data_IF_721072692695
#
_entry.id   IF_721072692695
#
_cell.length_a   1.000
_cell.length_b   1.000
_cell.length_c   1.000
_cell.angle_alpha   90.00
_cell.angle_beta   90.00
_cell.angle_gamma   90.00
#
_symmetry.space_group_name_H-M   'P 1'
#
loop_
_entity.id
_entity.type
_entity.pdbx_description
1 polymer ?
#
# COMPACT_ATOMS: atom_id res chain seq x y z
N UNK A 1 3.58 6.15 26.62
CA UNK A 1 2.58 5.25 26.80
C UNK A 1 1.76 5.86 25.10
N UNK A 2 2.11 4.70 24.33
CA UNK A 2 1.51 4.67 23.06
C UNK A 2 2.02 3.28 22.63
N UNK A 3 0.35 2.82 22.47
CA UNK A 3 0.47 1.41 21.98
C UNK A 3 0.87 1.06 20.37
N UNK A 4 1.35 1.83 20.01
CA UNK A 4 2.18 1.48 18.01
C UNK A 4 3.00 2.62 17.92
N UNK A 5 3.60 2.97 16.68
CA UNK A 5 4.77 3.21 16.41
C UNK A 5 3.92 4.91 15.67
N UNK A 6 4.34 5.81 16.76
CA UNK A 6 4.34 7.11 16.16
C UNK A 6 4.37 7.78 14.64
N UNK A 7 4.89 7.16 13.88
CA UNK A 7 5.44 7.33 12.27
C UNK A 7 4.20 6.55 11.81
N UNK A 8 3.89 5.83 12.26
CA UNK A 8 2.34 4.76 11.40
C UNK A 8 1.23 5.62 12.21
N UNK A 9 1.20 6.24 12.71
CA UNK A 9 -0.04 7.09 13.56
C UNK A 9 -0.18 8.28 12.60
N UNK A 10 1.14 9.21 12.48
CA UNK A 10 1.26 10.27 11.44
C UNK A 10 0.59 9.98 10.09
N UNK A 11 1.52 9.13 9.12
CA UNK A 11 0.88 8.70 7.83
C UNK A 11 -0.46 8.24 7.78
N UNK A 12 -0.98 7.09 9.06
CA UNK A 12 -2.77 7.23 8.79
C UNK A 12 -3.57 8.51 9.05
N UNK A 13 -2.91 9.55 10.26
CA UNK A 13 -3.41 10.77 10.19
C UNK A 13 -3.32 11.76 8.95
N UNK A 14 -2.11 11.30 8.07
CA UNK A 14 -1.71 12.13 6.86
C UNK A 14 -3.03 12.17 5.72
N UNK A 15 -3.06 10.28 5.79
CA UNK A 15 -3.50 10.52 4.78
C UNK A 15 -5.34 10.22 4.47
N UNK A 16 -5.84 9.84 6.20
CA UNK A 16 -7.25 10.51 6.69
C UNK A 16 -7.64 11.75 6.53
N UNK A 17 -6.49 12.58 6.75
CA UNK A 17 -7.03 14.12 6.49
C UNK A 17 -6.82 14.61 4.72
N UNK A 18 -6.35 14.02 4.12
CA UNK A 18 -6.23 14.15 2.84
C UNK A 18 -7.88 13.59 2.07
N UNK A 19 -8.49 12.26 2.63
CA UNK A 19 -9.78 12.00 2.30
C UNK A 19 -10.45 13.25 2.89
N UNK A 20 -10.36 13.40 4.10
CA UNK A 20 -11.89 14.36 4.78
C UNK A 20 -11.43 15.42 3.99
N UNK A 21 -10.45 16.16 3.34
CA UNK A 21 -10.15 17.25 2.76
C UNK A 21 -10.82 17.10 1.53
N UNK A 22 -10.77 15.86 1.04
CA UNK A 22 -11.62 15.72 -0.49
C UNK A 22 -12.88 15.54 -0.94
N UNK A 23 -13.72 15.09 0.99
CA UNK A 23 -14.83 14.80 0.49
C UNK A 23 -15.42 15.98 1.38
N UNK A 24 -14.85 16.90 1.71
CA UNK A 24 -15.73 18.35 3.13
C UNK A 24 -14.96 19.72 3.13
N UNK A 25 -14.24 19.61 2.19
CA UNK A 25 -13.68 20.48 2.07
C UNK A 25 -14.68 22.25 1.26
N UNK A 26 -14.56 22.93 1.96
CA UNK A 26 -15.63 24.28 1.82
C UNK A 26 -15.17 24.55 0.75
N UNK A 27 -13.35 24.88 0.20
CA UNK A 27 -12.72 25.52 -0.18
C UNK A 27 -12.84 25.60 -1.60
N UNK A 28 -13.09 27.13 -2.29
CA UNK A 28 -13.55 27.25 -4.27
C UNK A 28 -12.35 26.86 -4.83
N UNK A 29 -12.99 26.11 -5.52
CA UNK A 29 -11.58 25.23 -7.24
C UNK A 29 -11.89 26.54 -7.48
N UNK A 30 -10.80 26.29 -8.72
CA UNK A 30 -10.93 27.11 -10.08
C UNK A 30 -11.95 27.36 -10.93
N UNK A 31 -12.63 26.51 -10.89
CA UNK A 31 -13.82 26.30 -11.67
C UNK A 31 -15.24 26.97 -10.85
N UNK A 32 -15.10 27.27 -10.18
CA UNK A 32 -15.93 28.51 -9.11
C UNK A 32 -17.11 27.45 -8.31
N UNK A 33 -16.78 26.09 -8.13
CA UNK A 33 -17.12 24.76 -7.04
C UNK A 33 -16.04 25.07 -6.38
N UNK A 34 -17.12 24.27 -4.96
CA UNK A 34 -16.01 23.35 -4.07
C UNK A 34 -14.95 22.69 -4.30
N UNK A 35 -13.88 22.20 -3.19
CA UNK A 35 -12.97 21.42 -3.75
C UNK A 35 -13.80 19.87 -3.39
N UNK A 36 -14.91 19.96 -1.86
CA UNK A 36 -14.86 18.95 -1.22
C UNK A 36 -16.23 18.50 -2.06
N UNK A 37 -16.55 17.05 -2.10
CA UNK A 37 -17.92 16.82 -2.87
C UNK A 37 -18.94 17.08 -2.22
N UNK A 38 -18.97 16.68 -1.09
CA UNK A 38 -20.49 16.82 -0.28
C UNK A 38 -20.80 18.69 -0.20
N UNK A 39 -19.79 19.48 -0.22
CA UNK A 39 -20.09 21.12 -0.63
C UNK A 39 -20.69 20.71 -1.65
N UNK A 40 -20.16 20.30 -2.55
CA UNK A 40 -20.14 20.74 -4.00
C UNK A 40 -21.27 19.82 -4.87
N UNK A 41 -21.88 18.91 -4.34
CA UNK A 41 -23.35 18.37 -4.18
C UNK A 41 -24.39 19.08 -3.97
N UNK A 42 -24.18 19.96 -2.72
CA UNK A 42 -24.74 20.68 -1.84
C UNK A 42 -25.15 22.27 -3.24
N UNK A 43 -24.06 22.89 -3.71
CA UNK A 43 -24.32 23.86 -5.11
C UNK A 43 -24.79 23.26 -6.12
N UNK A 44 -24.16 22.19 -6.90
CA UNK A 44 -24.64 21.36 -7.87
C UNK A 44 -26.61 21.29 -8.35
N UNK A 45 -26.75 21.01 -6.60
CA UNK A 45 -28.48 20.70 -6.40
C UNK A 45 -28.87 21.86 -6.89
N UNK A 46 -28.64 22.94 -5.58
CA UNK A 46 -29.17 24.70 -6.02
C UNK A 46 -28.61 24.81 -7.38
N UNK A 47 -27.44 24.85 -8.42
CA UNK A 47 -27.34 25.26 -9.38
C UNK A 47 -28.25 24.54 -10.50
N UNK A 48 -28.59 23.88 -10.17
CA UNK A 48 -29.32 22.46 -10.96
C UNK A 48 -28.98 22.00 -12.71
N UNK A 49 -27.16 21.87 -12.18
CA UNK A 49 -26.21 21.02 -13.50
C UNK A 49 -25.95 19.66 -12.57
N UNK A 50 -26.52 18.52 -12.75
CA UNK A 50 -26.34 17.24 -12.00
C UNK A 50 -25.44 16.16 -12.78
N UNK A 51 -25.27 16.29 -14.64
CA UNK A 51 -24.32 15.90 -14.84
C UNK A 51 -22.59 15.76 -14.48
N UNK A 52 -22.67 16.86 -14.21
CA UNK A 52 -20.70 17.89 -13.89
C UNK A 52 -20.66 16.88 -12.20
N UNK A 53 -21.88 16.55 -11.79
CA UNK A 53 -21.69 15.86 -10.39
C UNK A 53 -21.10 14.00 -10.40
N UNK A 54 -21.52 13.86 -11.42
CA UNK A 54 -20.94 12.39 -11.62
C UNK A 54 -19.38 12.75 -11.96
N UNK A 55 -19.02 12.73 -13.28
CA UNK A 55 -17.90 12.91 -13.90
C UNK A 55 -17.63 14.58 -13.82
N UNK A 56 -16.80 15.08 -13.10
CA UNK A 56 -15.96 16.17 -12.66
C UNK A 56 -14.85 16.51 -13.74
N UNK A 57 -14.64 16.82 -14.55
CA UNK A 57 -13.19 16.90 -15.53
C UNK A 57 -12.34 17.69 -14.76
N UNK A 58 -10.95 17.37 -14.78
CA UNK A 58 -9.87 18.19 -14.06
C UNK A 58 -9.11 17.50 -12.84
N UNK A 59 -9.43 16.67 -12.37
CA UNK A 59 -8.79 15.53 -11.45
C UNK A 59 -9.94 16.49 -9.80
N UNK A 60 -10.74 16.61 -10.14
CA UNK A 60 -11.53 17.33 -8.86
C UNK A 60 -12.45 15.95 -8.13
N UNK A 61 -12.54 15.80 -6.92
CA UNK A 61 -13.51 15.42 -6.38
C UNK A 61 -14.56 14.77 -7.00
N UNK A 62 -14.98 13.58 -7.36
CA UNK A 62 -16.39 13.12 -8.06
C UNK A 62 -16.54 12.12 -7.35
N UNK A 63 -18.52 11.89 -7.46
CA UNK A 63 -19.19 10.73 -7.03
C UNK A 63 -18.97 9.76 -6.68
N UNK A 64 -18.25 9.76 -8.07
CA UNK A 64 -17.88 8.38 -9.40
C UNK A 64 -15.79 7.92 -8.17
N UNK A 65 -15.73 8.73 -7.82
CA UNK A 65 -14.05 8.91 -7.25
C UNK A 65 -14.28 8.40 -5.49
N UNK A 66 -15.65 8.53 -4.86
CA UNK A 66 -15.68 8.33 -3.53
C UNK A 66 -16.46 6.44 -3.60
N UNK A 67 -17.27 5.78 -5.03
CA UNK A 67 -17.40 5.05 -5.28
C UNK A 67 -16.49 3.72 -5.57
N UNK A 68 -15.02 4.80 -5.90
CA UNK A 68 -13.68 3.84 -6.60
C UNK A 68 -12.90 3.71 -5.37
N UNK A 69 -13.05 4.55 -4.72
CA UNK A 69 -12.32 4.00 -3.03
C UNK A 69 -12.80 3.38 -1.93
N UNK A 70 -14.02 3.36 -2.08
CA UNK A 70 -14.95 3.07 -1.48
C UNK A 70 -14.74 1.27 -1.38
N UNK A 71 -14.33 0.65 -2.68
CA UNK A 71 -14.35 -0.57 -4.21
C UNK A 71 -12.92 -0.91 -3.41
N UNK A 72 -11.73 -0.33 -3.62
CA UNK A 72 -11.09 -0.45 -3.38
C UNK A 72 -10.49 -0.76 -1.97
N UNK A 73 -11.38 0.32 -1.13
CA UNK A 73 -10.65 -0.07 0.34
C UNK A 73 -11.71 -1.53 0.54
N UNK A 74 -12.51 -1.98 0.48
CA UNK A 74 -13.12 -3.37 0.86
C UNK A 74 -12.27 -4.31 -0.23
N UNK A 75 -11.63 -4.06 -1.58
CA UNK A 75 -11.20 -4.79 -2.21
C UNK A 75 -9.82 -5.53 -0.84
N UNK A 76 -8.94 -3.87 -0.41
CA UNK A 76 -7.86 -4.10 0.50
C UNK A 76 -7.93 -4.74 1.89
N UNK A 77 -9.28 -4.37 2.59
CA UNK A 77 -9.36 -4.75 3.87
C UNK A 77 -9.25 -6.31 3.66
N UNK A 78 -10.47 -7.16 2.30
CA UNK A 78 -10.78 -8.75 2.31
C UNK A 78 -8.99 -9.09 2.32
N UNK A 79 -8.04 -8.15 0.64
CA UNK A 79 -7.01 -9.31 0.75
C UNK A 79 -6.38 -8.96 2.01
N UNK A 80 -5.97 -8.44 2.86
CA UNK A 80 -5.17 -8.19 3.87
C UNK A 80 -5.69 -9.19 5.18
N UNK A 81 -7.43 -9.53 5.08
CA UNK A 81 -7.70 -10.68 6.11
C UNK A 81 -7.30 -12.07 5.71
N UNK A 82 -6.97 -12.64 4.21
CA UNK A 82 -6.17 -13.81 3.75
C UNK A 82 -5.20 -14.12 4.62
N UNK A 83 -4.88 -15.49 5.19
CA UNK A 83 -3.77 -16.09 5.66
C UNK A 83 -3.92 -17.55 5.26
N UNK A 84 -3.15 -18.06 5.86
CA UNK A 84 -3.28 -19.59 5.78
C UNK A 84 -2.07 -19.89 6.39
N UNK A 85 -3.07 -20.70 7.75
CA UNK A 85 -2.94 -21.36 8.74
C UNK A 85 -1.72 -22.51 8.74
N UNK A 86 -0.99 -22.75 9.22
CA UNK A 86 -0.18 -24.16 9.96
C UNK A 86 -0.36 -24.20 11.39
N UNK A 87 -0.91 -25.76 11.39
CA UNK A 87 -1.40 -26.13 12.77
C UNK A 87 0.21 -25.92 13.14
N UNK A 88 0.77 -25.75 14.67
CA UNK A 88 1.76 -25.75 15.53
C UNK A 88 1.41 -26.75 16.85
N UNK A 89 2.06 -27.80 17.38
CA UNK A 89 1.72 -27.85 18.64
C UNK A 89 3.12 -27.23 19.85
N UNK A 90 2.45 -27.17 20.83
CA UNK A 90 3.71 -26.95 21.89
C UNK A 90 4.34 -28.30 22.31
N UNK A 91 5.77 -28.31 22.26
CA UNK A 91 6.33 -29.28 22.56
C UNK A 91 6.94 -29.47 24.41
N UNK A 92 5.90 -28.15 24.98
CA UNK A 92 6.14 -27.88 26.28
C UNK A 92 5.39 -28.05 26.78
N UNK A 93 3.92 -27.78 26.38
CA UNK A 93 2.95 -28.91 27.10
C UNK A 93 1.81 -29.48 26.17
N UNK A 94 2.06 -30.72 26.72
CA UNK A 94 1.05 -31.95 25.63
C UNK A 94 -0.20 -31.16 25.91
N UNK A 95 -1.10 -31.45 24.57
CA UNK A 95 -2.48 -30.80 24.64
C UNK A 95 -2.58 -29.36 23.75
N UNK A 96 -2.13 -28.97 23.79
CA UNK A 96 -1.79 -26.96 23.51
C UNK A 96 -1.32 -26.98 22.22
N UNK A 97 -2.40 -27.05 21.02
CA UNK A 97 -2.48 -27.13 19.59
C UNK A 97 -3.03 -25.62 19.62
N UNK A 98 -2.20 -24.80 18.80
CA UNK A 98 -2.23 -23.29 18.03
C UNK A 98 -1.97 -22.88 16.56
N UNK A 99 -2.31 -21.89 16.21
CA UNK A 99 -1.93 -22.29 14.21
C UNK A 99 -1.06 -20.75 14.54
N UNK A 100 -0.13 -20.99 13.69
CA UNK A 100 0.90 -19.76 12.77
C UNK A 100 -0.24 -19.43 11.45
N UNK A 101 -0.48 -18.51 11.61
CA UNK A 101 -0.76 -17.65 10.44
C UNK A 101 0.23 -16.60 9.71
N UNK A 102 0.74 -17.44 8.09
CA UNK A 102 0.97 -16.76 7.31
C UNK A 102 0.29 -16.06 6.50
N UNK A 103 0.05 -14.67 6.99
CA UNK A 103 -0.40 -13.52 6.10
C UNK A 103 0.07 -13.50 4.81
N UNK A 104 -1.12 -13.09 3.76
CA UNK A 104 -0.95 -13.22 2.13
C UNK A 104 -0.16 -12.09 2.02
N UNK A 105 -0.22 -11.19 2.89
CA UNK A 105 0.26 -9.48 2.57
C UNK A 105 1.87 -9.75 3.92
N UNK A 106 2.64 -10.91 3.28
CA UNK A 106 3.52 -12.10 4.26
C UNK A 106 4.55 -10.31 4.46
N UNK A 107 4.95 -9.39 3.93
CA UNK A 107 6.07 -8.37 3.53
C UNK A 107 5.39 -7.00 3.84
N UNK A 108 4.28 -7.03 4.15
CA UNK A 108 3.50 -6.33 4.84
C UNK A 108 3.71 -4.81 3.97
N UNK A 109 3.19 -3.56 3.79
CA UNK A 109 3.58 -2.62 3.19
C UNK A 109 4.61 -2.37 2.99
N UNK A 110 5.52 -2.43 3.32
CA UNK A 110 6.91 -1.87 3.63
C UNK A 110 7.62 -1.97 1.54
N UNK A 111 7.40 -2.89 0.98
CA UNK A 111 7.75 -2.56 -0.13
C UNK A 111 7.40 -1.79 -1.00
N UNK A 112 6.40 -1.33 -0.59
CA UNK A 112 5.23 -0.43 -1.73
C UNK A 112 5.44 1.12 -1.04
N UNK A 113 6.28 1.07 -0.07
CA UNK A 113 6.63 2.41 0.74
C UNK A 113 7.81 2.66 0.17
N UNK A 114 9.01 1.32 -0.23
CA UNK A 114 10.28 1.51 -0.72
C UNK A 114 10.12 1.83 -2.26
N UNK A 115 9.35 1.22 -3.04
CA UNK A 115 9.57 1.91 -4.23
C UNK A 115 8.66 3.27 -4.38
N UNK A 116 7.78 3.63 -3.70
CA UNK A 116 7.05 5.30 -3.77
C UNK A 116 8.43 5.86 -3.40
N UNK A 117 8.88 5.50 -2.24
CA UNK A 117 10.19 6.47 -2.32
C UNK A 117 11.50 6.42 -3.43
N UNK A 118 11.59 5.67 -3.40
CA UNK A 118 12.38 5.04 -4.87
C UNK A 118 11.90 6.41 -6.02
N UNK A 119 10.84 6.22 -6.83
CA UNK A 119 10.25 6.70 -7.42
C UNK A 119 9.86 8.50 -7.48
N UNK A 120 9.92 8.55 -6.23
CA UNK A 120 9.53 9.89 -6.07
C UNK A 120 11.10 10.75 -6.01
N UNK A 121 11.97 10.09 -5.16
CA UNK A 121 13.26 10.67 -5.24
C UNK A 121 14.10 10.59 -7.07
N UNK A 122 13.49 9.72 -7.81
CA UNK A 122 14.15 9.48 -8.83
C UNK A 122 13.58 10.64 -9.40
N UNK A 123 12.10 11.26 -9.43
CA UNK A 123 11.61 12.29 -10.18
C UNK A 123 12.38 13.60 -9.40
N UNK A 124 12.54 13.57 -8.56
CA UNK A 124 12.49 14.91 -7.56
C UNK A 124 15.02 14.66 -8.69
N UNK A 125 15.14 14.51 -8.42
CA UNK A 125 16.61 14.40 -8.62
C UNK A 125 16.67 14.26 -10.25
N UNK A 126 15.82 14.08 -10.60
CA UNK A 126 15.76 14.01 -12.87
C UNK A 126 15.07 15.22 -12.87
N UNK A 127 14.11 16.10 -11.98
CA UNK A 127 13.77 17.09 -12.10
C UNK A 127 14.70 18.09 -12.26
N UNK A 128 15.72 17.78 -10.74
CA UNK A 128 16.72 19.10 -10.78
C UNK A 128 17.53 19.09 -11.87
N UNK A 129 17.77 17.48 -12.51
CA UNK A 129 18.97 17.13 -13.39
C UNK A 129 18.48 18.19 -14.71
N UNK A 130 17.11 18.02 -15.47
CA UNK A 130 16.55 18.50 -15.98
C UNK A 130 16.67 20.18 -16.03
N UNK A 131 16.50 20.43 -15.13
CA UNK A 131 15.94 21.85 -14.79
C UNK A 131 17.49 22.43 -14.87
N UNK A 132 18.52 21.72 -14.55
CA UNK A 132 20.13 22.48 -14.55
C UNK A 132 20.68 22.32 -15.78
N UNK A 133 20.37 21.22 -16.60
CA UNK A 133 21.29 20.89 -17.70
C UNK A 133 20.48 20.50 -19.03
N UNK A 134 19.51 21.06 -18.84
CA UNK A 134 18.74 20.63 -20.41
C UNK A 134 17.13 21.15 -20.19
N UNK A 135 17.11 22.74 -19.58
CA UNK A 135 15.76 23.53 -20.03
C UNK A 135 14.84 23.67 -21.16
N UNK A 136 15.71 23.12 -22.23
CA UNK A 136 14.76 23.63 -23.46
C UNK A 136 14.52 22.64 -24.27
N UNK A 137 15.13 21.40 -24.04
CA UNK A 137 14.90 19.86 -24.35
C UNK A 137 15.91 19.57 -25.45
N UNK A 138 16.97 20.20 -25.59
CA UNK A 138 17.77 19.99 -26.74
C UNK A 138 19.03 18.85 -26.79
N UNK A 139 18.85 17.98 -25.70
CA UNK A 139 19.68 16.82 -25.39
C UNK A 139 18.94 15.63 -25.60
N UNK A 140 18.92 14.97 -27.16
CA UNK A 140 18.53 13.74 -27.01
C UNK A 140 18.38 12.43 -25.71
N UNK A 141 19.50 12.42 -25.45
CA UNK A 141 19.88 11.58 -24.02
C UNK A 141 18.91 12.11 -22.57
N UNK A 142 18.99 13.36 -22.19
CA UNK A 142 18.89 13.88 -21.39
C UNK A 142 17.01 13.79 -21.56
N UNK A 143 16.52 13.86 -22.41
CA UNK A 143 14.86 14.11 -23.39
C UNK A 143 14.53 12.07 -23.11
N UNK A 144 15.29 11.62 -23.22
CA UNK A 144 15.05 10.09 -22.85
C UNK A 144 15.08 9.62 -21.75
N UNK A 145 15.60 10.06 -20.56
CA UNK A 145 15.49 9.83 -19.22
C UNK A 145 14.45 10.56 -18.56
N UNK A 146 14.30 12.04 -18.92
CA UNK A 146 13.77 13.10 -18.92
C UNK A 146 13.46 14.10 -19.42
N UNK A 147 12.17 14.03 -19.62
CA UNK A 147 11.62 15.76 -20.29
C UNK A 147 10.23 16.10 -19.95
N UNK A 148 10.69 17.03 -19.46
CA UNK A 148 9.29 18.10 -18.49
C UNK A 148 9.65 18.88 -19.44
N UNK A 149 7.74 19.66 -19.09
CA UNK A 149 7.67 20.87 -19.99
C UNK A 149 8.13 22.32 -19.66
N UNK A 150 8.54 23.01 -20.30
CA UNK A 150 8.90 24.17 -20.03
C UNK A 150 7.73 25.28 -19.16
N UNK A 151 6.72 24.78 -19.70
CA UNK A 151 5.41 25.65 -18.99
C UNK A 151 5.25 24.83 -18.11
N UNK A 152 4.72 23.83 -17.63
CA UNK A 152 4.42 23.40 -16.61
C UNK A 152 5.44 22.32 -16.15
N UNK A 153 6.70 22.88 -15.35
CA UNK A 153 8.35 22.09 -14.87
C UNK A 153 7.64 20.94 -13.96
N UNK A 154 6.32 20.68 -13.35
CA UNK A 154 6.03 19.57 -12.73
C UNK A 154 5.10 18.28 -13.43
N UNK A 155 5.01 18.73 -15.18
CA UNK A 155 4.49 17.48 -15.46
C UNK A 155 5.73 16.83 -15.93
N UNK A 156 6.13 15.59 -16.55
CA UNK A 156 6.70 15.02 -17.19
C UNK A 156 6.15 15.11 -18.72
N UNK A 157 6.37 15.11 -19.92
CA UNK A 157 5.74 15.10 -21.17
C UNK A 157 6.48 13.84 -21.78
N UNK A 158 7.80 13.42 -21.46
CA UNK A 158 8.72 12.55 -22.16
C UNK A 158 9.52 11.40 -20.99
N UNK A 159 10.14 10.64 -21.88
CA UNK A 159 11.21 9.68 -21.23
C UNK A 159 10.69 8.37 -20.59
N UNK A 160 11.54 7.77 -19.31
CA UNK A 160 11.32 6.98 -18.83
C UNK A 160 10.78 7.58 -17.60
N UNK A 161 10.88 8.20 -16.89
CA UNK A 161 9.83 8.87 -16.02
C UNK A 161 8.62 9.55 -16.32
N UNK A 162 8.03 9.73 -17.64
CA UNK A 162 6.67 9.76 -17.58
C UNK A 162 5.92 8.07 -17.51
N UNK A 163 6.87 7.26 -17.50
CA UNK A 163 5.72 5.55 -17.36
C UNK A 163 6.22 5.47 -16.11
N UNK A 164 7.09 5.99 -15.30
CA UNK A 164 7.14 5.91 -13.48
C UNK A 164 6.56 6.69 -13.23
N UNK A 165 5.92 7.61 -13.65
CA UNK A 165 4.62 9.25 -12.51
C UNK A 165 3.49 8.29 -13.20
N UNK A 166 2.73 8.21 -12.31
CA UNK A 166 1.57 7.83 -12.51
C UNK A 166 0.69 8.54 -12.99
N UNK A 167 0.13 8.81 -14.07
CA UNK A 167 -1.58 9.41 -14.66
C UNK A 167 -2.91 9.42 -13.55
N UNK A 168 -2.52 10.27 -12.68
CA UNK A 168 -3.54 10.86 -11.92
C UNK A 168 -4.64 11.14 -12.83
N UNK A 169 -6.11 10.43 -12.49
CA UNK A 169 -7.27 10.70 -13.10
C UNK A 169 -7.55 9.62 -14.65
N UNK A 170 -9.01 9.59 -14.54
CA UNK A 170 -9.21 8.58 -15.52
C UNK A 170 -9.25 9.54 -16.65
N UNK A 171 -9.35 10.73 -16.57
CA UNK A 171 -9.34 11.22 -18.05
C UNK A 171 -8.09 11.61 -18.79
N UNK A 172 -6.66 11.77 -17.76
CA UNK A 172 -5.73 11.20 -18.01
C UNK A 172 -5.46 9.70 -18.40
N UNK A 173 -5.94 9.05 -17.83
CA UNK A 173 -5.41 7.90 -18.44
C UNK A 173 -6.02 6.86 -19.32
N UNK A 174 -7.18 8.08 -19.76
CA UNK A 174 -8.22 7.33 -21.35
C UNK A 174 -7.44 7.97 -21.97
N UNK A 175 -6.96 9.08 -22.15
CA UNK A 175 -6.22 9.58 -23.37
C UNK A 175 -4.71 8.96 -23.90
N UNK A 176 -3.88 8.14 -22.76
CA UNK A 176 -2.66 7.64 -22.74
C UNK A 176 -3.10 6.24 -22.18
N UNK A 177 -3.71 5.12 -22.24
CA UNK A 177 -3.73 4.03 -21.94
C UNK A 177 -2.69 3.21 -22.03
N UNK A 178 -1.69 3.51 -22.80
CA UNK A 178 -0.63 2.70 -22.71
C UNK A 178 0.39 3.37 -21.26
N UNK A 179 0.71 4.59 -21.16
CA UNK A 179 1.37 4.59 -19.99
C UNK A 179 0.55 4.27 -19.12
N UNK A 180 -0.85 4.20 -18.66
CA UNK A 180 -1.41 3.92 -17.24
C UNK A 180 -1.03 2.36 -17.28
N UNK A 181 -1.08 1.46 -18.13
CA UNK A 181 -0.50 0.11 -18.49
C UNK A 181 0.89 -0.06 -18.36
N UNK A 182 1.92 0.72 -18.55
CA UNK A 182 2.97 0.95 -18.60
C UNK A 182 3.43 1.00 -17.03
N UNK A 183 3.02 2.07 -15.99
CA UNK A 183 3.18 2.54 -14.89
C UNK A 183 2.60 0.86 -13.68
N UNK A 184 1.23 0.87 -13.84
CA UNK A 184 1.07 -0.18 -13.05
C UNK A 184 1.91 -1.66 -13.39
N UNK A 185 2.17 -2.09 -14.42
CA UNK A 185 3.81 -2.94 -14.84
C UNK A 185 4.78 -2.86 -13.74
N UNK A 186 4.85 -1.54 -14.12
CA UNK A 186 6.54 -1.00 -13.71
C UNK A 186 6.10 -1.07 -11.69
N UNK A 187 5.08 -0.62 -11.72
CA UNK A 187 4.45 -0.69 -10.25
C UNK A 187 4.78 -2.24 -10.10
N UNK A 188 3.90 -3.23 -10.60
CA UNK A 188 3.90 -4.36 -10.05
C UNK A 188 5.15 -5.37 -9.98
N UNK A 189 6.12 -4.74 -11.21
CA UNK A 189 7.89 -5.32 -11.29
C UNK A 189 8.17 -4.91 -10.19
N UNK A 190 8.59 -3.47 -9.71
CA UNK A 190 9.63 -3.06 -8.64
C UNK A 190 8.80 -3.48 -7.10
N UNK A 191 7.84 -3.52 -7.11
CA UNK A 191 7.30 -3.88 -5.75
C UNK A 191 7.43 -5.49 -5.42
N UNK A 192 7.57 -6.43 -6.32
CA UNK A 192 7.91 -7.92 -6.61
C UNK A 192 9.39 -7.88 -5.68
N UNK A 193 10.48 -7.19 -6.50
CA UNK A 193 11.94 -6.70 -6.59
C UNK A 193 11.60 -6.63 -4.99
N UNK A 194 11.48 -5.50 -4.52
CA UNK A 194 11.59 -4.97 -2.95
C UNK A 194 10.57 -5.88 -1.85
N UNK A 195 9.93 -6.41 -2.11
CA UNK A 195 9.44 -7.65 -1.77
C UNK A 195 10.32 -8.98 -1.34
N UNK A 196 10.64 -9.39 -2.33
CA UNK A 196 12.14 -10.53 -1.66
C UNK A 196 13.26 -9.84 -1.55
N UNK A 197 13.52 -9.01 -1.69
CA UNK A 197 14.73 -8.15 -1.35
C UNK A 197 14.39 -7.57 0.58
N UNK A 198 13.40 -7.60 0.94
CA UNK A 198 12.74 -7.45 1.99
C UNK A 198 12.55 -8.64 2.82
N UNK A 199 12.10 -9.86 2.64
CA UNK A 199 11.97 -10.82 2.98
C UNK A 199 13.47 -11.63 3.22
N UNK A 200 14.36 -11.20 2.31
CA UNK A 200 15.73 -11.74 2.56
C UNK A 200 16.37 -11.14 3.63
N UNK A 201 16.36 -9.63 3.90
CA UNK A 201 17.12 -8.78 4.21
C UNK A 201 16.32 -8.31 5.84
N UNK A 202 14.88 -8.66 5.96
CA UNK A 202 14.38 -8.44 7.13
C UNK A 202 14.50 -9.31 8.22
N UNK A 203 14.79 -10.56 7.87
CA UNK A 203 15.05 -11.65 8.91
C UNK A 203 13.51 -12.34 8.73
N UNK A 204 12.97 -12.40 7.44
CA UNK A 204 11.45 -13.00 7.23
C UNK A 204 11.82 -14.13 6.21
N UNK A 205 13.43 -14.43 6.06
CA UNK A 205 13.61 -15.87 5.26
C UNK A 205 12.62 -16.97 5.89
N UNK A 206 13.06 -18.20 5.07
CA UNK A 206 12.03 -19.42 5.57
C UNK A 206 13.05 -20.26 6.60
N UNK A 207 13.87 -19.60 6.62
CA UNK A 207 15.05 -20.22 7.67
C UNK A 207 15.05 -19.49 8.73
N UNK A 208 15.13 -17.94 8.89
CA UNK A 208 14.87 -17.21 9.56
C UNK A 208 13.53 -17.50 10.53
N UNK A 209 12.94 -18.16 10.08
CA UNK A 209 11.37 -18.14 10.61
C UNK A 209 11.43 -19.61 11.03
N UNK A 210 11.94 -20.34 10.48
CA UNK A 210 11.92 -21.98 11.54
C UNK A 210 12.89 -21.96 12.38
N UNK A 211 13.69 -21.14 12.76
CA UNK A 211 14.31 -20.98 13.94
C UNK A 211 13.60 -20.58 14.73
N UNK A 212 13.05 -19.23 14.51
CA UNK A 212 12.19 -19.06 15.90
C UNK A 212 11.20 -19.57 16.26
N UNK A 213 10.87 -20.45 15.67
CA UNK A 213 9.26 -21.49 15.75
C UNK A 213 9.70 -22.29 16.51
N UNK A 214 11.80 -23.03 16.22
CA UNK A 214 12.06 -24.43 17.33
C UNK A 214 12.71 -23.26 18.49
N UNK A 215 13.14 -22.32 18.22
CA UNK A 215 13.30 -21.10 19.60
C UNK A 215 12.15 -20.91 20.62
N UNK A 216 10.99 -21.02 20.15
CA UNK A 216 9.72 -20.55 20.99
C UNK A 216 8.94 -22.21 21.64
N UNK A 217 9.61 -23.40 21.10
CA UNK A 217 9.37 -24.71 21.78
C UNK A 217 8.32 -25.09 21.14
N UNK A 218 7.91 -25.05 19.52
CA UNK A 218 6.52 -25.34 19.27
C UNK A 218 7.30 -26.26 17.87
N UNK A 219 6.06 -27.40 17.27
CA UNK A 219 6.36 -27.97 16.60
C UNK A 219 5.52 -28.48 15.46
N UNK A 220 5.28 -28.31 14.61
CA UNK A 220 4.56 -28.13 13.39
C UNK A 220 4.60 -30.47 13.18
N UNK A 221 2.91 -30.91 13.80
CA UNK A 221 2.11 -32.11 13.68
C UNK A 221 3.22 -32.81 12.62
N UNK A 222 3.41 -33.94 12.19
CA UNK A 222 4.39 -34.99 11.62
C UNK A 222 5.93 -34.55 11.23
N UNK A 223 6.60 -33.54 11.62
CA UNK A 223 7.40 -33.48 11.15
C UNK A 223 8.88 -33.50 12.32
N UNK A 224 9.82 -34.18 12.33
CA UNK A 224 10.88 -33.92 13.13
C UNK A 224 11.56 -32.25 13.83
N UNK A 225 11.38 -32.31 15.40
CA UNK A 225 12.20 -31.21 15.57
C UNK A 225 13.16 -30.79 15.17
N UNK A 226 13.79 -30.32 14.08
CA UNK A 226 14.86 -30.01 13.04
C UNK A 226 15.02 -28.67 12.51
N UNK A 227 15.60 -27.82 11.99
CA UNK A 227 15.58 -26.89 11.50
C UNK A 227 14.91 -27.32 9.83
N UNK A 228 15.87 -28.76 9.98
CA UNK A 228 15.48 -28.64 8.10
C UNK A 228 14.27 -28.79 7.09
N UNK A 229 13.70 -29.65 7.78
CA UNK A 229 11.86 -30.05 7.45
C UNK A 229 10.89 -28.81 8.08
N UNK A 230 11.21 -28.29 8.94
CA UNK A 230 10.50 -27.04 9.12
C UNK A 230 10.61 -26.22 8.34
N UNK A 231 12.17 -25.53 7.66
CA UNK A 231 12.57 -24.99 6.58
C UNK A 231 11.95 -25.39 5.67
N UNK A 232 11.89 -26.58 5.09
CA UNK A 232 11.45 -26.94 3.86
C UNK A 232 10.07 -26.86 3.55
N UNK A 233 9.13 -26.93 4.30
CA UNK A 233 8.25 -26.71 4.54
C UNK A 233 7.66 -25.55 4.51
N UNK A 234 8.13 -24.23 5.35
CA UNK A 234 8.07 -22.82 4.76
C UNK A 234 8.54 -22.17 3.61
N UNK A 235 9.55 -22.73 3.36
CA UNK A 235 9.90 -22.30 1.89
C UNK A 235 9.69 -23.02 1.14
N UNK A 236 8.31 -23.57 0.94
CA UNK A 236 7.70 -23.96 -0.37
C UNK A 236 6.19 -22.90 -0.09
N UNK A 237 5.89 -22.20 1.03
CA UNK A 237 4.76 -20.88 1.37
C UNK A 237 5.41 -19.51 1.16
N UNK A 238 6.51 -19.36 2.30
CA UNK A 238 6.69 -18.05 2.02
C UNK A 238 7.43 -17.24 0.90
N UNK A 239 8.16 -17.86 -0.25
CA UNK A 239 8.57 -16.81 -1.37
C UNK A 239 7.38 -16.96 -2.23
N UNK A 240 6.35 -17.60 -2.69
CA UNK A 240 4.89 -18.22 -3.32
C UNK A 240 4.01 -16.98 -2.83
N UNK A 241 4.07 -16.69 -1.35
CA UNK A 241 3.38 -15.65 -0.75
C UNK A 241 3.80 -14.60 -1.17
N UNK A 242 4.85 -14.04 -1.21
CA UNK A 242 5.59 -13.14 -1.18
C UNK A 242 5.54 -12.58 -2.63
N UNK A 243 5.87 -13.28 -3.28
CA UNK A 243 5.54 -12.88 -4.60
C UNK A 243 4.49 -12.68 -5.30
N UNK A 244 2.92 -13.14 -4.67
CA UNK A 244 1.66 -12.98 -5.00
C UNK A 244 1.54 -11.98 -3.96
N UNK A 245 1.69 -11.82 -2.75
CA UNK A 245 1.25 -10.74 -2.53
C UNK A 245 1.86 -9.31 -2.62
N UNK A 246 3.01 -9.50 -2.63
CA UNK A 246 3.99 -7.95 -3.49
C UNK A 246 3.28 -7.61 -4.70
N UNK A 247 2.78 -8.71 -5.90
CA UNK A 247 2.10 -8.01 -6.97
C UNK A 247 0.57 -7.74 -6.94
N UNK A 248 -0.18 -8.32 -6.00
CA UNK A 248 -1.46 -7.53 -5.83
C UNK A 248 -1.69 -6.71 -5.06
N UNK A 249 -0.25 -6.03 -4.19
CA UNK A 249 0.15 -5.05 -3.58
C UNK A 249 -0.09 -4.06 -4.97
N UNK A 250 1.04 -4.16 -5.61
CA UNK A 250 1.61 -3.91 -6.73
C UNK A 250 0.63 -3.23 -7.67
N UNK A 251 -0.48 -3.82 -7.85
CA UNK A 251 -1.49 -4.02 -8.60
C UNK A 251 -2.14 -3.19 -8.12
N UNK A 252 -2.56 -3.28 -6.85
CA UNK A 252 -3.81 -2.25 -6.38
C UNK A 252 -2.79 -0.64 -5.97
N UNK A 253 -2.05 -1.04 -5.59
CA UNK A 253 -1.39 0.74 -5.55
C UNK A 253 -1.81 1.03 -6.84
N UNK A 254 -0.72 0.29 -7.91
CA UNK A 254 -0.83 1.66 -9.34
C UNK A 254 -2.47 1.65 -10.24
N UNK A 255 -3.12 0.65 -9.89
CA UNK A 255 -4.37 0.88 -10.73
C UNK A 255 -5.20 1.99 -9.84
N UNK A 256 -5.22 1.95 -8.34
CA UNK A 256 -5.81 2.94 -7.15
C UNK A 256 -4.85 4.38 -7.79
N UNK A 257 -3.80 4.24 -7.94
CA UNK A 257 -3.08 5.80 -8.38
C UNK A 257 -3.23 6.41 -9.85
N UNK A 258 -3.40 5.18 -10.61
CA UNK A 258 -4.45 5.82 -12.06
C UNK A 258 -5.87 6.10 -12.17
N UNK A 259 -6.66 5.48 -11.22
CA UNK A 259 -7.74 5.62 -10.83
C UNK A 259 -8.22 7.01 -10.69
N UNK A 260 -7.07 7.83 -10.01
CA UNK A 260 -7.52 8.38 -9.10
C UNK A 260 -7.74 8.49 -7.83
N UNK A 261 -7.93 7.85 -6.97
CA UNK A 261 -8.66 7.60 -5.98
C UNK A 261 -8.46 8.73 -4.63
N UNK A 262 -8.95 9.08 -3.58
CA UNK A 262 -8.92 9.83 -2.77
C UNK A 262 -8.01 9.31 -1.49
N UNK A 263 -6.54 10.11 -1.15
CA UNK A 263 -5.39 9.87 -0.16
C UNK A 263 -4.44 9.18 -1.42
N UNK A 264 -4.78 8.31 -2.40
CA UNK A 264 -3.66 7.96 -3.21
C UNK A 264 -3.51 6.43 -2.66
N UNK A 265 -3.52 5.59 -4.11
CA UNK A 265 -3.28 4.14 -3.91
C UNK A 265 -2.50 3.92 -2.86
N UNK A 266 -1.07 4.53 -2.40
CA UNK A 266 -0.45 3.69 -1.57
C UNK A 266 -0.89 4.23 -0.39
N UNK A 267 -1.48 5.66 -0.24
CA UNK A 267 -1.88 6.57 0.45
C UNK A 267 -2.75 5.28 1.95
N UNK A 268 -4.03 4.92 0.89
CA UNK A 268 -4.81 3.98 1.35
C UNK A 268 -4.37 2.68 1.63
N UNK A 269 -3.44 2.20 0.89
CA UNK A 269 -2.78 0.74 1.52
C UNK A 269 -2.26 0.87 2.96
N UNK A 270 -1.62 1.70 3.24
CA UNK A 270 -0.85 2.12 3.77
C UNK A 270 -1.81 2.15 5.52
N UNK A 271 -2.75 2.85 5.34
CA UNK A 271 -4.02 3.59 6.11
C UNK A 271 -4.25 1.98 6.51
N UNK A 272 -4.74 1.13 6.13
CA UNK A 272 -5.99 0.09 5.87
C UNK A 272 -4.06 -0.81 6.69
N UNK A 273 -3.46 -1.51 6.23
CA UNK A 273 -2.67 -1.85 7.16
C UNK A 273 -1.93 -1.49 8.36
N UNK A 274 -2.28 0.01 8.60
CA UNK A 274 -1.99 0.45 10.13
C UNK A 274 -2.68 -0.11 11.08
N UNK A 275 -3.90 0.34 10.20
CA UNK A 275 -5.51 0.09 11.00
C UNK A 275 -5.53 -0.95 11.98
N UNK A 276 -5.45 -2.08 10.68
CA UNK A 276 -5.47 -3.49 10.82
C UNK A 276 -4.51 -4.02 11.79
N UNK A 277 -3.36 -4.20 12.08
CA UNK A 277 -2.34 -4.38 12.73
C UNK A 277 -2.60 -3.18 14.41
N UNK A 278 -2.62 -1.86 14.08
CA UNK A 278 -3.39 -1.18 15.54
C UNK A 278 -4.45 -1.71 16.25
N UNK A 279 -5.51 -2.65 15.51
CA UNK A 279 -6.63 -3.11 15.91
C UNK A 279 -6.24 -4.47 16.50
N UNK A 280 -5.57 -5.11 15.80
CA UNK A 280 -5.06 -6.54 16.16
C UNK A 280 -3.92 -6.31 17.66
N UNK A 281 -3.59 -5.71 17.66
CA UNK A 281 -2.57 -4.97 18.72
C UNK A 281 -3.62 -4.84 19.91
N UNK A 282 -4.54 -3.32 20.08
CA UNK A 282 -5.48 -3.18 20.93
C UNK A 282 -6.58 -4.90 21.27
N UNK A 283 -6.74 -5.37 20.30
CA UNK A 283 -7.51 -6.78 21.01
C UNK A 283 -6.66 -7.32 21.81
N UNK A 284 -5.48 -7.78 21.24
CA UNK A 284 -4.29 -8.92 22.38
C UNK A 284 -4.42 -7.85 23.37
N UNK A 285 -4.16 -6.92 23.83
CA UNK A 285 -4.13 -6.10 25.02
C UNK A 285 -5.53 -5.93 26.31
N UNK A 286 -6.39 -5.83 25.39
CA UNK A 286 -7.86 -6.23 25.85
C UNK A 286 -8.12 -7.53 26.08
N UNK A 287 -7.15 -8.45 25.39
CA UNK A 287 -7.86 -9.98 25.88
C UNK A 287 -6.78 -9.96 27.24
N UNK A 288 -5.71 -9.33 27.52
CA UNK A 288 -4.42 -9.47 28.02
C UNK A 288 -5.18 -9.02 29.52
N UNK A 289 -6.22 -7.64 29.37
CA UNK A 289 -6.35 -6.90 30.72
C UNK A 289 -7.91 -7.54 31.25
N UNK A 290 -8.68 -8.12 30.31
CA UNK A 290 -9.85 -8.88 30.91
C UNK A 290 -10.18 -10.22 30.83
N UNK A 291 -8.85 -10.84 30.63
CA UNK A 291 -8.81 -12.50 30.94
C UNK A 291 -7.38 -12.77 31.62
N UNK A 292 -7.07 -12.23 32.20
CA UNK A 292 -5.19 -12.34 33.07
C UNK A 292 -5.35 -13.78 33.51
N UNK A 293 -6.74 -14.76 33.47
CA UNK A 293 -5.80 -16.34 33.49
C UNK A 293 -5.20 -16.68 32.20
N UNK A 294 -6.06 -16.45 31.28
CA UNK A 294 -5.52 -16.79 30.11
C UNK A 294 -4.08 -16.35 29.66
N UNK A 295 -3.45 -15.04 30.25
CA UNK A 295 -2.32 -14.56 30.33
C UNK A 295 -1.23 -15.19 30.74
N UNK A 296 -1.37 -16.24 32.22
CA UNK A 296 -1.34 -16.84 32.81
C UNK A 296 -0.82 -17.82 32.29
N UNK A 297 -2.01 -18.82 31.23
CA UNK A 297 -2.14 -20.19 30.92
C UNK A 297 -0.92 -19.70 29.28
N UNK A 298 -0.64 -18.75 28.57
CA UNK A 298 0.28 -18.47 27.72
C UNK A 298 1.55 -18.12 28.31
N UNK A 299 1.82 -18.46 29.18
CA UNK A 299 3.40 -18.26 29.48
C UNK A 299 3.97 -16.94 29.64
N UNK A 300 3.81 -16.14 30.08
CA UNK A 300 4.64 -15.25 30.96
C UNK A 300 4.57 -15.07 32.04
N UNK A 301 5.33 -15.14 32.91
CA UNK A 301 5.14 -15.04 34.56
C UNK A 301 5.43 -13.39 34.51
#
# INVERSE_FOLDING_TARGET
>A
WGLGSGISLFIMAGVAQQILWSLFSPLPAGDGGTIGIIPYIGQSIMAGDLSNVFFRSNQLPSIFGIFLTAGILLILVFTQGMKIEIPIVSTKYRGFSAVYPIKLMYVSNIPVILASALTANAVFIFQMLWANMNPRNNNFFMNFVAQFDPTSPSTPIGGIIYYITPPRGLDVAALDPMRAVGYVLFMVGIVIVFGRLWVELGGLSPKSAAQNLLDADVQIPGFRRSNAPVEALLNKYIPSVTIIGSAILGLLAGVSDVLGVFGSGIGILLMVDILINYYTQLVKEQVEVFMPRLGALLGRK
#
